data_IF_836486319010
#
_entry.id   IF_836486319010
#
_cell.length_a   1.000
_cell.length_b   1.000
_cell.length_c   1.000
_cell.angle_alpha   90.00
_cell.angle_beta   90.00
_cell.angle_gamma   90.00
#
_symmetry.space_group_name_H-M   'P 1'
#
loop_
_entity.id
_entity.type
_entity.pdbx_description
1 polymer ?
#
# COMPACT_ATOMS: atom_id res chain seq x y z
N UNK A 1 15.85 54.36 19.13
CA UNK A 1 16.33 52.40 19.17
C UNK A 1 15.57 52.57 18.19
N UNK A 2 16.05 52.41 16.64
CA UNK A 2 15.19 52.31 15.27
C UNK A 2 15.22 50.77 15.33
N UNK A 3 14.23 50.11 15.42
CA UNK A 3 14.07 48.54 15.63
C UNK A 3 14.90 47.94 13.91
N UNK A 4 16.10 47.73 14.04
CA UNK A 4 17.37 47.50 12.69
C UNK A 4 16.37 45.81 12.35
N UNK A 5 15.35 46.22 11.34
CA UNK A 5 14.72 45.47 10.99
C UNK A 5 15.83 44.56 10.02
N UNK A 6 15.89 42.98 10.35
CA UNK A 6 16.73 41.96 10.05
C UNK A 6 16.43 41.37 8.85
N UNK A 7 17.29 41.70 7.94
CA UNK A 7 17.05 41.68 5.98
C UNK A 7 16.92 39.91 6.16
N UNK A 8 15.37 39.85 5.38
CA UNK A 8 15.40 38.76 5.83
C UNK A 8 15.91 37.85 4.30
N UNK A 9 16.47 36.84 4.68
CA UNK A 9 17.33 35.68 4.02
C UNK A 9 17.07 36.05 2.36
N UNK A 10 17.44 36.48 1.34
CA UNK A 10 17.47 36.14 0.52
C UNK A 10 16.26 35.11 -0.26
N UNK A 11 15.09 35.32 -1.05
CA UNK A 11 13.91 34.20 -1.33
C UNK A 11 14.89 32.89 -1.82
N UNK A 12 15.83 32.83 -3.01
CA UNK A 12 16.51 31.93 -3.18
C UNK A 12 17.23 30.86 -2.01
N UNK A 13 17.42 31.49 -1.25
CA UNK A 13 18.43 30.53 -0.23
C UNK A 13 16.97 30.29 0.68
N UNK A 14 15.60 30.94 0.74
CA UNK A 14 15.06 30.20 1.46
C UNK A 14 14.40 29.07 0.66
N UNK A 15 14.11 28.98 -0.85
CA UNK A 15 14.06 27.94 -1.83
C UNK A 15 14.61 26.84 -1.75
N UNK A 16 16.15 26.86 -1.29
CA UNK A 16 17.14 26.01 -1.59
C UNK A 16 17.14 25.08 -0.35
N UNK A 17 16.72 25.71 0.91
CA UNK A 17 16.25 25.02 1.69
C UNK A 17 15.02 24.59 2.15
N UNK A 18 14.04 25.02 1.60
CA UNK A 18 12.97 24.40 1.20
C UNK A 18 12.74 22.70 0.43
N UNK A 19 13.62 22.78 -0.85
CA UNK A 19 13.96 21.81 -1.57
C UNK A 19 15.18 21.06 -0.97
N UNK A 20 15.81 21.06 0.29
CA UNK A 20 16.53 20.92 0.84
C UNK A 20 15.91 19.64 1.98
N UNK A 21 14.80 20.54 2.80
CA UNK A 21 14.01 19.83 3.55
C UNK A 21 12.79 18.63 3.00
N UNK A 22 12.65 18.83 1.91
CA UNK A 22 11.60 17.66 1.10
C UNK A 22 12.52 16.83 0.59
N UNK A 23 13.70 16.75 0.30
CA UNK A 23 14.65 15.69 -0.04
C UNK A 23 15.09 15.41 1.02
N UNK A 24 15.10 15.57 2.54
CA UNK A 24 15.08 15.41 3.42
C UNK A 24 13.71 14.31 4.09
N UNK A 25 12.88 14.95 3.67
CA UNK A 25 11.80 14.09 4.39
C UNK A 25 11.25 12.89 3.37
N UNK A 26 12.05 13.25 1.72
CA UNK A 26 11.79 12.23 1.23
C UNK A 26 12.28 10.79 1.75
N UNK A 27 13.70 11.20 1.64
CA UNK A 27 15.01 10.17 2.23
C UNK A 27 14.33 9.72 4.17
N UNK A 28 13.71 10.50 4.56
CA UNK A 28 13.38 10.16 5.95
C UNK A 28 11.95 8.57 5.90
N UNK A 29 11.33 9.08 4.96
CA UNK A 29 10.02 7.88 4.79
C UNK A 29 10.84 6.75 3.93
N UNK A 30 11.71 6.94 3.09
CA UNK A 30 12.67 5.68 2.90
C UNK A 30 13.92 5.20 4.17
N UNK A 31 14.26 5.52 4.51
CA UNK A 31 15.58 5.03 5.79
C UNK A 31 15.21 5.60 6.96
N UNK A 32 14.32 6.20 7.41
CA UNK A 32 13.77 6.09 8.94
C UNK A 32 12.54 5.35 9.56
N UNK A 33 12.36 5.42 10.71
CA UNK A 33 11.01 5.23 11.07
C UNK A 33 10.18 6.00 10.47
N UNK A 34 9.08 5.50 10.57
CA UNK A 34 7.70 6.12 10.19
C UNK A 34 7.35 7.94 11.12
N UNK A 35 7.57 7.87 11.82
CA UNK A 35 7.69 8.88 12.94
C UNK A 35 8.70 10.00 12.66
N UNK A 36 9.52 9.48 12.42
CA UNK A 36 10.81 10.49 11.48
C UNK A 36 10.16 10.77 10.39
N UNK A 37 9.63 10.35 9.58
CA UNK A 37 9.05 10.38 8.28
C UNK A 37 7.95 11.62 8.13
N UNK A 38 7.26 11.61 9.30
CA UNK A 38 6.24 12.06 9.66
C UNK A 38 6.78 13.97 10.02
N UNK A 39 7.77 13.79 11.11
CA UNK A 39 8.16 14.97 11.62
C UNK A 39 9.16 15.89 10.17
N UNK A 40 9.78 14.69 9.47
CA UNK A 40 10.29 15.29 8.30
C UNK A 40 9.72 16.45 7.33
N UNK A 41 8.61 15.89 7.04
CA UNK A 41 7.47 16.26 6.54
C UNK A 41 6.30 17.33 6.70
N UNK A 42 6.34 17.28 8.03
CA UNK A 42 5.67 18.48 8.57
C UNK A 42 6.96 19.74 8.66
N UNK A 43 8.12 19.60 9.03
CA UNK A 43 8.85 20.34 8.77
C UNK A 43 9.37 21.08 7.59
N UNK A 44 9.42 20.28 6.41
CA UNK A 44 9.12 20.86 4.58
C UNK A 44 8.03 21.42 4.56
N UNK A 45 6.47 20.86 4.88
CA UNK A 45 5.47 21.41 4.66
C UNK A 45 5.33 23.01 5.66
N UNK A 46 5.45 23.11 6.78
CA UNK A 46 5.79 24.52 7.56
C UNK A 46 6.86 25.10 6.81
N UNK A 47 8.04 24.78 6.61
CA UNK A 47 9.04 25.58 5.83
C UNK A 47 8.60 26.44 4.24
N UNK A 48 8.04 25.26 3.33
CA UNK A 48 7.96 25.72 2.09
C UNK A 48 6.62 26.73 2.21
N UNK A 49 5.71 26.39 3.10
CA UNK A 49 4.81 27.54 3.64
C UNK A 49 5.05 28.72 4.19
N UNK A 50 5.73 29.19 4.37
CA UNK A 50 7.21 30.38 5.23
C UNK A 50 7.51 30.51 4.02
N UNK A 51 8.67 29.97 3.33
CA UNK A 51 9.41 30.68 2.46
C UNK A 51 8.52 30.84 0.94
N UNK A 52 7.38 30.19 0.51
CA UNK A 52 6.82 31.14 0.15
C UNK A 52 6.39 32.67 0.10
N UNK A 53 6.37 33.24 1.45
CA UNK A 53 5.72 34.09 1.48
C UNK A 53 6.96 35.35 0.78
N UNK A 54 8.10 34.89 1.42
CA UNK A 54 9.53 35.65 0.86
C UNK A 54 9.80 35.28 -0.75
N UNK A 55 9.98 34.21 -1.13
CA UNK A 55 9.98 34.25 -2.65
C UNK A 55 9.23 34.79 -3.68
N UNK A 56 7.54 35.03 -2.93
CA UNK A 56 6.48 35.95 -3.66
C UNK A 56 7.61 37.23 -4.29
N UNK A 57 8.00 37.92 -3.18
CA UNK A 57 8.77 39.56 -3.72
C UNK A 57 9.85 39.27 -4.43
N UNK A 58 10.96 37.85 -4.65
CA UNK A 58 11.80 37.70 -5.58
C UNK A 58 11.38 36.97 -7.28
N UNK A 59 10.08 36.71 -7.29
CA UNK A 59 9.58 36.44 -8.47
C UNK A 59 10.17 34.78 -9.26
N UNK A 60 11.10 34.18 -8.65
CA UNK A 60 11.78 32.97 -8.90
C UNK A 60 11.06 31.71 -7.97
N UNK A 61 9.80 31.66 -7.64
CA UNK A 61 8.62 30.84 -7.29
C UNK A 61 8.97 29.74 -8.04
N UNK A 62 8.67 30.15 -9.71
CA UNK A 62 9.07 29.34 -10.94
C UNK A 62 9.58 28.61 -11.16
N UNK A 63 11.00 28.61 -10.68
CA UNK A 63 12.56 27.77 -10.27
C UNK A 63 12.29 26.91 -9.44
N UNK A 64 11.33 27.26 -8.16
CA UNK A 64 11.60 26.18 -7.12
C UNK A 64 10.15 25.21 -7.52
N UNK A 65 9.23 24.97 -8.01
CA UNK A 65 8.31 24.58 -8.68
C UNK A 65 9.09 23.39 -9.48
N UNK A 66 9.88 24.44 -10.63
CA UNK A 66 10.82 23.18 -11.58
C UNK A 66 11.63 22.04 -11.17
N UNK A 67 12.06 22.85 -9.89
CA UNK A 67 13.13 22.27 -8.96
C UNK A 67 12.49 20.71 -8.01
N UNK A 68 10.74 21.04 -7.81
CA UNK A 68 9.98 20.20 -6.88
C UNK A 68 9.74 19.13 -8.24
N UNK A 69 9.03 19.70 -9.25
CA UNK A 69 9.28 18.53 -10.31
C UNK A 69 10.03 17.60 -10.69
N UNK A 70 11.89 18.31 -10.92
CA UNK A 70 12.73 16.98 -10.77
C UNK A 70 12.48 16.46 -9.52
N UNK A 71 12.61 16.44 -8.39
CA UNK A 71 11.87 15.50 -7.13
C UNK A 71 11.18 14.50 -7.63
N UNK A 72 9.99 15.42 -7.59
CA UNK A 72 8.97 14.37 -8.13
C UNK A 72 8.98 13.02 -9.33
N UNK A 73 9.22 13.77 -10.34
CA UNK A 73 10.14 12.87 -11.21
C UNK A 73 11.05 11.95 -10.88
N UNK A 74 11.92 12.46 -10.39
CA UNK A 74 13.00 10.94 -9.75
C UNK A 74 12.65 10.51 -8.73
N UNK A 75 11.44 10.81 -8.02
CA UNK A 75 11.08 9.73 -7.08
C UNK A 75 10.10 8.82 -7.74
N UNK A 76 9.30 9.43 -8.88
CA UNK A 76 8.35 8.58 -9.67
C UNK A 76 9.02 7.09 -10.24
N UNK A 77 10.49 7.88 -11.02
CA UNK A 77 11.42 6.98 -12.09
C UNK A 77 11.46 6.16 -11.47
N UNK A 78 12.56 6.36 -9.97
CA UNK A 78 12.98 5.37 -9.31
C UNK A 78 12.41 4.12 -8.76
N UNK A 79 10.73 4.86 -8.20
CA UNK A 79 9.57 3.91 -7.90
C UNK A 79 9.25 2.90 -9.27
N UNK A 80 9.47 3.27 -10.26
CA UNK A 80 8.89 2.87 -11.65
C UNK A 80 9.69 1.75 -11.68
N UNK A 81 11.14 1.78 -12.33
CA UNK A 81 12.28 1.25 -12.83
C UNK A 81 13.04 0.34 -11.45
N UNK A 82 12.85 0.33 -10.72
CA UNK A 82 13.68 -0.53 -9.50
C UNK A 82 12.60 -0.57 -8.41
N UNK A 83 11.39 -1.56 -8.50
CA UNK A 83 10.71 -1.72 -7.41
C UNK A 83 11.22 -2.12 -5.97
N UNK A 84 12.77 -2.73 -6.73
CA UNK A 84 13.39 -2.99 -4.72
C UNK A 84 14.20 -2.53 -4.16
N UNK A 85 14.07 -1.03 -4.53
CA UNK A 85 14.82 -0.46 -4.44
C UNK A 85 13.80 1.01 -3.27
N UNK A 86 12.62 0.71 -3.92
CA UNK A 86 11.00 1.71 -2.97
C UNK A 86 9.77 0.99 -3.71
N UNK A 87 9.83 0.17 -3.15
CA UNK A 87 8.39 -0.47 -3.47
C UNK A 87 7.16 0.19 -2.76
N UNK A 88 5.73 0.18 -3.72
CA UNK A 88 4.58 0.88 -3.59
C UNK A 88 4.03 -0.23 -2.99
N UNK A 89 3.83 -0.16 -1.38
CA UNK A 89 3.16 -0.92 -1.01
C UNK A 89 1.65 -1.51 -0.13
N UNK A 90 1.28 -0.20 -1.03
CA UNK A 90 -0.53 0.10 -0.59
C UNK A 90 -1.09 -1.13 -1.28
N UNK A 91 -0.59 -1.59 -2.48
CA UNK A 91 -1.09 -2.86 -2.48
C UNK A 91 -1.34 -4.46 -1.60
N UNK A 92 -0.05 -4.14 -0.87
CA UNK A 92 0.05 -5.38 0.03
C UNK A 92 -0.45 -4.66 1.58
N UNK A 93 -0.48 -3.38 1.30
CA UNK A 93 -1.49 -2.64 2.80
C UNK A 93 -2.66 -2.76 2.46
N UNK A 94 -3.49 -3.39 1.79
CA UNK A 94 -4.85 -3.68 1.10
C UNK A 94 -5.77 -2.41 0.73
N UNK A 95 -4.73 -1.51 0.00
CA UNK A 95 -5.43 -0.32 -0.74
C UNK A 95 -5.23 -0.12 -1.97
N UNK A 96 -5.12 -1.88 -2.66
CA UNK A 96 -4.62 -2.43 -4.18
C UNK A 96 -5.80 -1.30 -4.64
N UNK A 97 -7.05 -1.30 -4.28
CA UNK A 97 -8.26 -0.80 -5.18
C UNK A 97 -7.96 0.96 -5.73
N UNK A 98 -6.80 1.19 -4.39
CA UNK A 98 -7.02 2.48 -4.89
C UNK A 98 -5.24 2.88 -5.83
N UNK A 99 -4.79 1.56 -6.03
CA UNK A 99 -3.68 2.51 -6.96
C UNK A 99 -4.41 2.20 -8.94
N UNK A 100 -5.31 1.81 -8.88
CA UNK A 100 -5.90 1.90 -10.11
C UNK A 100 -7.06 3.21 -10.47
N UNK A 101 -6.75 4.43 -11.44
CA UNK A 101 -7.86 5.09 -11.57
C UNK A 101 -8.72 4.31 -13.27
N UNK A 102 -9.92 4.10 -13.54
CA UNK A 102 -10.32 3.67 -14.55
C UNK A 102 -9.36 2.60 -15.52
N UNK A 103 -8.99 1.34 -15.11
CA UNK A 103 -8.23 0.11 -15.12
C UNK A 103 -6.64 1.24 -15.10
N UNK A 104 -6.33 2.43 -15.14
CA UNK A 104 -5.09 2.84 -15.42
C UNK A 104 -4.39 3.15 -13.77
N UNK A 105 -2.95 2.68 -13.77
CA UNK A 105 -2.40 2.82 -13.03
C UNK A 105 -1.98 4.29 -12.46
N UNK A 106 -3.17 4.57 -11.10
CA UNK A 106 -2.59 6.18 -10.52
C UNK A 106 -1.48 6.79 -10.55
N UNK A 107 -0.34 6.05 -10.50
CA UNK A 107 1.25 6.56 -10.84
C UNK A 107 1.43 7.20 -11.93
N UNK A 108 0.78 5.83 -13.00
CA UNK A 108 1.12 6.72 -14.20
C UNK A 108 0.38 7.77 -14.90
N UNK A 109 -1.07 8.26 -14.08
CA UNK A 109 -1.43 9.20 -14.38
C UNK A 109 -1.17 10.91 -13.61
N UNK A 110 -0.72 9.99 -12.38
CA UNK A 110 0.07 11.37 -11.55
C UNK A 110 1.58 11.54 -12.20
N UNK A 111 2.40 10.99 -12.39
CA UNK A 111 3.49 11.19 -13.57
C UNK A 111 3.45 12.17 -14.66
N UNK A 112 2.29 11.66 -15.35
CA UNK A 112 1.96 12.21 -16.69
C UNK A 112 1.25 14.05 -16.29
N UNK A 113 0.10 14.06 -15.38
CA UNK A 113 0.13 15.19 -14.79
C UNK A 113 0.31 16.19 -14.18
N UNK A 114 1.70 15.87 -13.45
CA UNK A 114 2.84 16.33 -12.85
C UNK A 114 3.57 16.79 -13.92
N UNK A 115 4.08 16.40 -15.14
CA UNK A 115 4.90 16.41 -16.52
C UNK A 115 4.21 17.77 -17.01
N UNK A 116 2.87 17.58 -17.19
CA UNK A 116 1.86 18.77 -18.24
C UNK A 116 2.07 19.54 -17.38
N UNK A 117 1.64 19.86 -16.24
CA UNK A 117 1.72 20.87 -15.55
C UNK A 117 2.46 21.50 -15.35
N UNK A 118 3.71 20.74 -15.12
CA UNK A 118 5.34 21.51 -15.23
C UNK A 118 5.17 22.15 -16.06
N UNK A 119 5.07 21.67 -17.54
CA UNK A 119 5.26 21.99 -18.78
C UNK A 119 4.76 23.69 -18.88
N UNK A 120 3.10 22.91 -18.36
CA UNK A 120 2.85 24.58 -18.81
C UNK A 120 3.06 25.48 -17.75
N UNK A 121 3.36 25.15 -16.80
CA UNK A 121 4.40 26.46 -15.92
C UNK A 121 5.65 26.87 -16.63
N UNK A 122 6.06 26.14 -17.09
CA UNK A 122 7.38 26.59 -17.60
C UNK A 122 7.36 27.28 -19.17
N UNK A 123 6.21 26.66 -20.04
CA UNK A 123 5.94 27.86 -20.83
C UNK A 123 5.02 29.04 -20.66
N UNK A 124 4.44 29.01 -19.51
CA UNK A 124 4.00 30.38 -18.90
C UNK A 124 4.64 31.42 -18.30
N UNK A 125 5.49 30.87 -18.20
CA UNK A 125 7.20 31.63 -17.24
C UNK A 125 7.81 32.01 -18.98
N UNK A 126 8.15 30.95 -19.88
CA UNK A 126 8.90 31.71 -20.71
C UNK A 126 7.94 32.89 -21.43
N UNK A 127 6.52 32.61 -21.83
CA UNK A 127 5.46 33.44 -22.52
C UNK A 127 5.85 34.59 -21.82
N UNK A 128 5.45 34.63 -20.21
CA UNK A 128 5.42 36.06 -19.89
C UNK A 128 6.66 36.85 -19.98
N UNK A 129 7.63 35.93 -19.71
CA UNK A 129 8.88 36.54 -20.16
C UNK A 129 9.10 37.16 -21.48
N UNK A 130 8.74 36.85 -22.75
CA UNK A 130 9.09 37.12 -24.18
C UNK A 130 8.05 38.30 -24.21
N UNK A 131 6.69 38.60 -24.01
CA UNK A 131 5.45 39.41 -23.36
C UNK A 131 5.94 40.52 -22.30
N UNK A 132 6.95 40.83 -22.11
CA UNK A 132 7.67 41.60 -20.98
C UNK A 132 6.43 41.61 -19.90
N UNK A 133 5.51 40.68 -19.75
CA UNK A 133 4.86 40.83 -18.37
C UNK A 133 5.62 40.72 -17.27
N UNK A 134 5.47 40.72 -16.12
CA UNK A 134 5.88 39.88 -14.98
C UNK A 134 6.14 38.95 -14.43
N UNK A 135 6.79 37.86 -14.67
CA UNK A 135 6.49 36.48 -14.30
C UNK A 135 6.31 36.38 -12.52
N UNK A 136 6.40 37.12 -12.26
CA UNK A 136 6.58 37.49 -10.51
C UNK A 136 5.13 37.02 -10.29
N UNK A 137 4.19 38.22 -10.66
CA UNK A 137 2.63 38.64 -10.77
C UNK A 137 1.68 37.79 -10.97
N UNK A 138 1.35 36.79 -12.02
CA UNK A 138 0.93 35.89 -11.71
C UNK A 138 1.08 34.54 -12.53
N UNK A 139 0.87 33.59 -12.04
CA UNK A 139 0.24 31.88 -13.16
C UNK A 139 -1.39 32.45 -13.62
N UNK A 140 -1.71 31.87 -14.72
CA UNK A 140 -2.46 31.80 -15.05
C UNK A 140 -3.86 31.38 -13.92
N UNK A 141 -4.54 31.60 -13.77
CA UNK A 141 -5.59 31.04 -13.23
C UNK A 141 -6.04 29.66 -13.11
N UNK A 142 -6.37 29.36 -14.35
CA UNK A 142 -6.48 27.72 -15.02
C UNK A 142 -5.24 27.21 -13.90
N UNK A 143 -4.35 27.30 -14.07
CA UNK A 143 -2.51 26.35 -13.57
C UNK A 143 -2.66 26.45 -12.34
N UNK A 144 -3.18 27.30 -11.43
CA UNK A 144 -3.29 27.38 -9.95
C UNK A 144 -4.63 26.93 -9.30
N UNK A 145 -5.66 26.47 -9.88
CA UNK A 145 -6.21 25.50 -9.81
C UNK A 145 -6.24 24.37 -10.04
N UNK A 146 -5.22 24.28 -10.80
CA UNK A 146 -4.92 22.56 -10.82
C UNK A 146 -3.87 21.92 -9.99
N UNK A 147 -2.92 22.92 -9.83
CA UNK A 147 -2.18 23.24 -8.47
C UNK A 147 -3.38 22.51 -7.27
N UNK A 148 -3.95 23.45 -7.21
CA UNK A 148 -5.25 23.06 -5.62
C UNK A 148 -5.58 21.96 -5.83
N UNK A 149 -6.08 21.26 -7.29
CA UNK A 149 -6.65 20.44 -7.48
C UNK A 149 -5.80 19.23 -6.63
N UNK A 150 -4.92 18.81 -7.34
CA UNK A 150 -3.84 18.18 -6.92
C UNK A 150 -3.33 18.06 -5.33
N UNK A 151 -3.78 19.21 -4.86
CA UNK A 151 -3.73 19.32 -3.26
C UNK A 151 -5.12 18.48 -2.60
N UNK A 152 -6.08 18.54 -3.18
CA UNK A 152 -7.14 17.79 -3.05
C UNK A 152 -7.26 16.77 -2.97
N UNK A 153 -6.76 15.99 -3.95
CA UNK A 153 -6.34 14.51 -5.10
C UNK A 153 -5.76 14.29 -4.02
N UNK A 154 -4.19 14.87 -2.92
CA UNK A 154 -3.29 14.32 -2.15
C UNK A 154 -3.97 14.34 -0.59
N UNK A 155 -4.72 15.22 0.09
CA UNK A 155 -5.38 15.24 0.71
C UNK A 155 -6.83 13.73 0.77
N UNK A 156 -7.40 13.52 -0.55
CA UNK A 156 -8.11 12.25 -0.38
C UNK A 156 -7.22 10.73 0.29
N UNK A 157 -6.17 10.83 -0.76
CA UNK A 157 -5.43 9.69 -0.76
C UNK A 157 -5.08 9.30 0.66
N UNK A 158 -4.19 10.40 1.42
CA UNK A 158 -4.07 10.63 2.99
C UNK A 158 -5.24 10.77 4.05
N UNK A 159 -6.13 10.77 3.47
CA UNK A 159 -7.66 10.82 4.43
C UNK A 159 -7.94 9.12 4.06
N UNK A 160 -8.18 8.27 2.94
CA UNK A 160 -7.99 6.84 2.44
C UNK A 160 -7.03 6.27 3.53
N UNK A 161 -5.73 6.56 3.10
CA UNK A 161 -4.66 5.79 4.28
C UNK A 161 -4.94 5.99 5.67
N UNK A 162 -5.70 7.13 5.78
CA UNK A 162 -5.67 6.98 7.55
C UNK A 162 -7.20 6.43 7.82
N UNK A 163 -7.92 6.47 7.05
CA UNK A 163 -9.52 5.60 7.33
C UNK A 163 -9.17 4.15 7.16
N UNK A 164 -8.36 3.43 6.45
CA UNK A 164 -7.60 2.28 5.94
C UNK A 164 -6.96 2.05 7.37
N UNK A 165 -6.39 2.78 8.33
CA UNK A 165 -4.93 2.27 8.85
C UNK A 165 -3.57 1.86 8.17
N UNK A 166 -3.71 2.50 6.79
CA UNK A 166 -2.72 2.04 6.17
C UNK A 166 -1.80 3.03 5.96
N UNK A 167 -0.25 2.81 5.75
CA UNK A 167 0.99 3.60 5.73
C UNK A 167 1.93 3.41 5.07
N UNK A 168 1.79 3.50 3.46
CA UNK A 168 3.19 3.70 2.45
C UNK A 168 3.72 4.43 2.56
N UNK A 169 4.99 4.37 3.04
CA UNK A 169 6.16 5.15 3.14
C UNK A 169 6.09 5.72 1.70
N UNK A 170 6.67 5.43 0.62
CA UNK A 170 6.44 5.80 -0.91
C UNK A 170 5.44 6.65 -1.15
N UNK A 171 3.77 6.30 -1.03
CA UNK A 171 2.67 7.20 -0.83
C UNK A 171 2.64 8.34 0.07
N UNK A 172 3.46 8.45 1.10
CA UNK A 172 3.49 9.47 1.94
C UNK A 172 4.51 10.74 1.54
N UNK A 173 5.44 9.75 0.73
CA UNK A 173 6.43 10.82 0.32
C UNK A 173 6.50 11.24 -0.60
N UNK A 174 5.78 10.79 -1.40
CA UNK A 174 4.79 11.39 -3.09
C UNK A 174 3.81 12.58 -2.30
N UNK A 175 2.88 12.49 -1.28
CA UNK A 175 1.98 13.54 -1.04
C UNK A 175 2.64 14.15 -0.42
N UNK A 176 3.74 14.72 0.25
CA UNK A 176 4.21 15.67 1.07
C UNK A 176 5.15 16.39 -0.10
N UNK A 177 5.56 15.75 -1.07
CA UNK A 177 6.04 16.80 -2.54
C UNK A 177 5.02 17.83 -2.61
N UNK A 178 3.76 16.76 -3.41
CA UNK A 178 2.42 17.41 -3.60
C UNK A 178 2.59 18.65 -2.91
N UNK A 179 1.66 18.15 -1.44
CA UNK A 179 1.53 19.20 -0.42
C UNK A 179 2.67 20.24 -0.33
N UNK A 180 3.57 20.61 -0.35
CA UNK A 180 4.50 21.10 -0.37
C UNK A 180 4.41 22.43 -1.56
N UNK A 181 3.81 22.07 -2.34
CA UNK A 181 3.38 22.86 -3.41
C UNK A 181 2.66 24.06 -3.17
N UNK A 182 1.84 23.78 -2.23
CA UNK A 182 0.75 24.99 -1.37
C UNK A 182 1.34 26.38 -1.01
N UNK A 183 2.72 26.17 -0.50
CA UNK A 183 3.66 27.23 -0.51
C UNK A 183 3.67 28.09 -1.54
N UNK A 184 4.44 27.72 -2.78
CA UNK A 184 4.66 28.91 -3.92
C UNK A 184 3.06 28.95 -4.55
N UNK A 185 1.89 27.93 -4.80
CA UNK A 185 0.61 28.43 -5.15
C UNK A 185 -0.05 29.35 -4.42
N UNK A 186 0.04 29.79 -2.57
CA UNK A 186 -0.76 30.82 -2.06
C UNK A 186 -0.64 32.45 -2.71
N UNK A 187 0.79 32.45 -3.23
CA UNK A 187 1.21 33.43 -3.99
C UNK A 187 0.57 33.99 -5.02
N UNK A 188 -0.14 32.68 -5.69
CA UNK A 188 -0.86 33.71 -6.99
C UNK A 188 -2.48 34.24 -6.31
N UNK A 189 -3.05 35.05 -7.78
CA UNK A 189 -3.66 35.96 -7.43
C UNK A 189 -5.69 35.33 -7.46
N UNK A 190 -5.57 33.93 -7.07
CA UNK A 190 -7.01 33.16 -7.01
C UNK A 190 -7.16 33.71 -5.08
N UNK A 191 -8.54 34.02 -5.20
CA UNK A 191 -8.96 34.22 -3.80
C UNK A 191 -8.90 32.90 -2.97
N UNK A 192 -9.28 33.30 -1.79
CA UNK A 192 -9.45 32.08 -1.10
C UNK A 192 -10.28 31.17 -1.19
N UNK A 193 -11.60 31.80 -1.79
CA UNK A 193 -12.79 30.84 -2.08
C UNK A 193 -12.47 30.05 -3.57
N UNK A 194 -12.04 30.49 -4.46
CA UNK A 194 -11.90 29.89 -5.48
C UNK A 194 -10.73 28.72 -5.21
N UNK A 195 -9.43 28.38 -4.25
CA UNK A 195 -8.83 27.82 -4.02
C UNK A 195 -9.19 26.64 -3.43
N UNK A 196 -10.03 26.96 -2.12
CA UNK A 196 -11.00 26.31 -1.51
C UNK A 196 -11.35 25.41 -2.29
N UNK A 197 -12.68 25.80 -3.29
CA UNK A 197 -13.40 25.09 -4.03
C UNK A 197 -12.22 23.95 -5.37
N UNK A 198 -11.68 24.57 -5.58
CA UNK A 198 -10.31 23.57 -6.13
C UNK A 198 -9.94 22.28 -5.68
N UNK A 199 -9.65 23.12 -4.31
CA UNK A 199 -9.02 21.63 -3.27
C UNK A 199 -10.26 20.57 -3.18
N UNK A 200 -11.70 21.22 -2.64
CA UNK A 200 -12.86 20.47 -2.70
C UNK A 200 -13.02 19.81 -3.77
N UNK A 201 -12.70 20.01 -5.23
CA UNK A 201 -13.33 19.81 -6.25
C UNK A 201 -12.14 18.17 -6.37
N UNK A 202 -11.32 18.75 -6.43
CA UNK A 202 -10.31 17.44 -6.39
C UNK A 202 -10.42 16.32 -5.53
N UNK A 203 -10.65 16.34 -4.44
CA UNK A 203 -11.01 15.76 -3.44
C UNK A 203 -12.28 14.98 -3.48
N UNK A 204 -13.40 15.56 -3.95
CA UNK A 204 -14.37 15.49 -4.54
C UNK A 204 -14.75 14.15 -5.62
N UNK A 205 -13.70 14.57 -6.79
CA UNK A 205 -13.82 13.74 -7.91
C UNK A 205 -13.44 12.31 -7.48
N UNK A 206 -12.10 12.30 -7.05
CA UNK A 206 -11.70 10.80 -6.29
C UNK A 206 -12.71 10.13 -5.50
N UNK A 207 -13.38 10.91 -4.31
CA UNK A 207 -14.69 10.38 -3.91
C UNK A 207 -15.56 9.81 -4.92
N UNK A 208 -15.65 10.24 -6.10
CA UNK A 208 -17.16 10.43 -6.67
C UNK A 208 -16.38 9.13 -7.51
N UNK A 209 -15.41 8.84 -8.18
CA UNK A 209 -14.59 7.91 -9.09
C UNK A 209 -14.46 6.78 -8.36
N UNK A 210 -14.11 6.55 -7.01
CA UNK A 210 -13.94 5.65 -6.16
C UNK A 210 -15.18 4.83 -5.58
N UNK A 211 -16.22 6.15 -5.40
CA UNK A 211 -17.32 5.77 -4.89
C UNK A 211 -17.52 6.11 -3.13
N UNK A 212 -18.54 6.28 -2.45
CA UNK A 212 -18.62 7.07 -1.08
C UNK A 212 -17.87 6.20 -0.10
N UNK A 213 -17.90 4.28 -0.35
CA UNK A 213 -17.63 3.21 0.60
C UNK A 213 -16.12 3.08 0.24
N UNK A 214 -15.43 3.38 1.68
CA UNK A 214 -13.70 2.99 1.56
C UNK A 214 -14.11 1.51 1.71
N UNK A 215 -12.81 0.87 0.89
CA UNK A 215 -13.11 -0.71 0.86
C UNK A 215 -12.11 -1.21 0.69
N UNK A 216 -11.95 -2.09 2.10
CA UNK A 216 -10.26 -2.93 2.28
C UNK A 216 -10.64 -3.87 0.96
N UNK A 217 -9.12 -4.04 0.19
CA UNK A 217 -9.22 -4.76 -1.08
C UNK A 217 -8.59 -6.22 -0.44
N UNK A 218 -10.18 -6.78 -0.14
CA UNK A 218 -10.00 -8.23 0.50
C UNK A 218 -11.56 -8.42 -0.65
N UNK A 219 -11.49 -9.49 -1.40
CA UNK A 219 -12.42 -10.55 -2.22
C UNK A 219 -13.13 -11.20 -0.72
N UNK A 220 -14.47 -10.88 -0.46
CA UNK A 220 -15.05 -11.63 0.60
C UNK A 220 -16.00 -12.39 -0.71
N UNK A 221 -15.92 -13.68 -0.78
CA UNK A 221 -16.37 -14.92 -1.60
C UNK A 221 -17.84 -14.73 -1.87
N UNK A 222 -18.85 -14.85 -2.81
CA UNK A 222 -20.28 -14.74 -2.84
C UNK A 222 -20.67 -15.49 -0.82
N UNK A 223 -21.46 -14.96 -0.75
CA UNK A 223 -22.31 -15.50 0.49
C UNK A 223 -23.59 -16.42 0.06
N UNK A 224 -23.15 -17.72 -0.72
CA UNK A 224 -24.03 -18.45 -0.81
C UNK A 224 -24.87 -19.05 0.49
N UNK A 225 -26.11 -19.14 0.23
CA UNK A 225 -27.32 -19.37 1.72
C UNK A 225 -27.41 -20.93 1.41
N UNK A 226 -26.95 -21.64 0.67
CA UNK A 226 -26.89 -23.07 0.64
C UNK A 226 -26.19 -24.06 1.74
N UNK A 227 -26.86 -24.96 2.16
CA UNK A 227 -26.24 -25.11 3.31
C UNK A 227 -25.20 -26.34 2.62
N UNK A 228 -24.30 -26.60 3.36
CA UNK A 228 -22.80 -27.34 3.05
C UNK A 228 -23.70 -29.18 2.56
N UNK A 229 -23.82 -29.90 1.54
CA UNK A 229 -23.81 -31.21 1.43
C UNK A 229 -22.62 -31.44 2.66
N UNK A 230 -22.76 -33.32 3.28
CA UNK A 230 -21.94 -33.72 3.58
C UNK A 230 -20.69 -34.14 2.77
N UNK A 231 -20.69 -34.28 1.51
CA UNK A 231 -19.55 -34.41 0.65
C UNK A 231 -18.68 -32.59 0.69
N UNK A 232 -18.99 -32.04 0.99
CA UNK A 232 -18.50 -30.41 0.80
C UNK A 232 -18.22 -30.42 2.30
N UNK A 233 -18.51 -30.75 3.58
CA UNK A 233 -18.14 -30.26 4.49
C UNK A 233 -16.61 -31.60 4.68
N UNK A 234 -16.82 -32.76 4.26
CA UNK A 234 -15.94 -34.00 4.29
C UNK A 234 -14.46 -33.00 3.05
N UNK A 235 -15.55 -32.20 2.07
CA UNK A 235 -14.31 -31.51 1.04
C UNK A 235 -13.11 -30.62 1.52
N UNK A 236 -13.71 -29.89 2.16
CA UNK A 236 -13.92 -28.44 3.64
C UNK A 236 -12.88 -29.03 4.36
N UNK A 237 -13.44 -29.84 5.21
CA UNK A 237 -12.28 -30.84 6.35
C UNK A 237 -10.45 -31.13 5.77
N UNK A 238 -10.97 -31.89 4.45
CA UNK A 238 -9.63 -32.14 4.03
C UNK A 238 -8.78 -30.84 3.65
N UNK A 239 -9.39 -29.86 2.90
CA UNK A 239 -8.72 -28.56 3.01
C UNK A 239 -7.99 -28.17 4.07
N UNK A 240 -8.57 -27.71 5.00
CA UNK A 240 -7.88 -27.03 6.25
C UNK A 240 -7.22 -28.43 7.05
N UNK A 241 -7.22 -29.50 6.67
CA UNK A 241 -6.06 -30.54 7.34
C UNK A 241 -4.99 -30.12 6.98
N UNK A 242 -5.07 -30.00 5.53
CA UNK A 242 -3.92 -29.86 4.55
C UNK A 242 -3.13 -28.75 4.50
N UNK A 243 -3.77 -27.77 4.48
CA UNK A 243 -3.29 -26.20 4.40
C UNK A 243 -2.71 -26.02 6.04
N UNK A 244 -2.93 -26.94 7.26
CA UNK A 244 -2.07 -26.61 8.43
C UNK A 244 -0.84 -27.13 8.16
N UNK A 245 0.02 -27.22 9.05
CA UNK A 245 1.10 -27.95 9.50
C UNK A 245 1.19 -28.13 10.96
N UNK A 246 2.01 -28.91 11.29
CA UNK A 246 1.83 -29.74 12.56
C UNK A 246 0.93 -30.22 13.33
N UNK A 247 0.71 -30.57 14.77
CA UNK A 247 -0.37 -31.40 15.51
C UNK A 247 -1.43 -30.55 15.58
N UNK A 248 -2.69 -31.03 15.38
CA UNK A 248 -4.25 -30.03 15.30
C UNK A 248 -4.90 -30.17 16.95
N UNK A 249 -3.34 -30.73 17.95
CA UNK A 249 -3.38 -30.05 19.24
C UNK A 249 -2.46 -29.42 20.34
N UNK A 250 -1.50 -28.58 18.97
CA UNK A 250 -0.74 -28.02 19.38
C UNK A 250 -0.98 -27.15 20.27
N UNK A 251 -0.41 -26.63 21.25
CA UNK A 251 -0.93 -25.33 22.00
C UNK A 251 -1.04 -24.25 21.79
N UNK A 252 -0.22 -23.83 21.08
CA UNK A 252 -0.37 -22.70 19.79
C UNK A 252 -0.80 -22.32 18.47
N UNK A 253 -1.86 -22.00 18.01
CA UNK A 253 -1.61 -22.22 16.46
C UNK A 253 -1.38 -20.47 15.99
N UNK A 254 -0.68 -20.21 14.81
CA UNK A 254 -0.22 -19.37 14.10
C UNK A 254 -1.14 -19.12 12.88
N UNK A 255 -1.78 -18.48 12.57
CA UNK A 255 -2.80 -18.05 11.05
C UNK A 255 -1.79 -17.26 10.55
N UNK A 256 -0.97 -17.72 9.40
CA UNK A 256 -0.15 -16.92 8.43
C UNK A 256 -0.99 -16.53 7.20
N UNK A 257 -1.54 -15.17 7.18
CA UNK A 257 -2.21 -14.80 6.05
C UNK A 257 -1.20 -14.33 4.54
N UNK A 258 -1.16 -15.00 3.73
CA UNK A 258 -0.50 -14.43 2.34
C UNK A 258 -1.54 -13.95 1.16
N UNK A 259 -0.80 -13.43 0.17
CA UNK A 259 -1.54 -13.26 -0.92
C UNK A 259 -0.51 -13.43 -2.03
N UNK A 260 -1.18 -14.25 -3.15
CA UNK A 260 -0.05 -15.11 -4.27
C UNK A 260 0.68 -14.04 -4.82
N UNK A 261 0.00 -12.76 -4.94
CA UNK A 261 0.51 -11.67 -5.81
C UNK A 261 1.54 -10.71 -5.11
N UNK A 262 1.67 -11.24 -3.75
CA UNK A 262 2.74 -9.56 -2.85
C UNK A 262 4.04 -11.01 -2.98
N UNK A 263 4.65 -9.92 -3.68
CA UNK A 263 6.29 -10.41 -3.20
C UNK A 263 6.56 -10.51 -1.67
N UNK A 264 6.24 -9.68 -0.92
CA UNK A 264 6.44 -9.57 0.42
C UNK A 264 6.13 -10.95 1.38
N UNK A 265 5.00 -11.16 0.68
CA UNK A 265 4.21 -12.54 1.09
C UNK A 265 4.83 -13.68 0.51
N UNK A 266 5.57 -13.96 -0.58
CA UNK A 266 6.44 -14.80 -0.97
C UNK A 266 8.08 -14.60 -0.60
N UNK A 267 8.43 -13.70 -0.09
CA UNK A 267 9.85 -13.35 0.62
C UNK A 267 9.48 -13.82 2.14
N UNK A 268 8.43 -13.13 3.01
CA UNK A 268 8.06 -13.73 4.52
C UNK A 268 7.83 -15.17 4.54
N UNK A 269 7.26 -15.80 3.71
CA UNK A 269 6.76 -17.12 3.79
C UNK A 269 8.36 -17.97 3.36
N UNK A 270 9.10 -17.65 2.79
CA UNK A 270 10.13 -18.20 2.78
C UNK A 270 10.87 -18.70 3.68
N UNK A 271 10.98 -17.15 4.21
CA UNK A 271 12.03 -17.07 5.57
C UNK A 271 11.48 -17.80 6.75
N UNK A 272 10.11 -17.31 6.98
CA UNK A 272 9.43 -17.65 8.00
C UNK A 272 8.92 -19.22 8.05
N UNK A 273 8.24 -19.78 7.31
CA UNK A 273 8.51 -20.98 7.34
C UNK A 273 9.28 -22.21 7.97
N UNK A 274 10.57 -22.30 7.11
CA UNK A 274 11.66 -22.88 7.77
C UNK A 274 12.09 -22.74 9.56
N UNK A 275 11.74 -21.47 9.95
CA UNK A 275 12.09 -21.42 10.78
C UNK A 275 11.20 -21.62 12.03
N UNK A 276 10.17 -21.90 11.37
CA UNK A 276 8.96 -22.38 12.56
C UNK A 276 9.00 -23.96 12.51
N UNK A 277 9.85 -24.70 11.72
CA UNK A 277 9.93 -25.70 11.40
C UNK A 277 10.15 -26.49 13.01
N UNK A 278 10.91 -26.11 13.94
CA UNK A 278 11.53 -26.86 14.98
C UNK A 278 10.07 -27.39 15.80
N UNK A 279 9.34 -25.92 15.82
CA UNK A 279 8.05 -25.37 16.70
C UNK A 279 7.01 -26.32 15.78
N UNK A 280 7.23 -26.57 14.67
CA UNK A 280 5.92 -27.53 14.55
C UNK A 280 6.31 -28.66 14.33
N UNK A 281 7.65 -29.33 14.22
CA UNK A 281 8.03 -30.97 14.35
C UNK A 281 8.10 -31.12 15.68
N UNK A 282 8.20 -30.33 16.98
CA UNK A 282 7.88 -30.24 18.13
C UNK A 282 6.42 -30.75 18.83
N UNK A 283 5.63 -30.60 18.11
CA UNK A 283 3.97 -30.21 18.57
C UNK A 283 3.83 -28.81 19.21
N UNK A 284 4.97 -28.24 18.96
CA UNK A 284 4.26 -26.79 19.89
C UNK A 284 3.53 -26.49 19.00
N UNK A 285 4.01 -25.25 17.71
CA UNK A 285 2.85 -24.96 17.14
C UNK A 285 2.29 -25.90 16.23
N UNK A 286 1.11 -24.92 15.40
CA UNK A 286 0.27 -25.74 14.38
C UNK A 286 0.40 -24.28 12.97
N UNK A 287 0.76 -24.37 12.14
CA UNK A 287 0.72 -23.21 11.03
C UNK A 287 -0.31 -23.09 10.36
N UNK A 288 -1.46 -22.22 9.75
CA UNK A 288 -2.38 -22.29 9.40
C UNK A 288 -2.07 -21.26 8.17
N UNK A 289 -1.85 -21.63 7.32
CA UNK A 289 -1.85 -20.76 5.82
C UNK A 289 -3.46 -20.81 5.49
N UNK A 290 -3.41 -19.23 5.17
CA UNK A 290 -4.62 -18.44 5.03
C UNK A 290 -4.07 -17.95 3.87
N UNK A 291 -4.61 -18.01 2.26
CA UNK A 291 -4.77 -17.28 1.22
C UNK A 291 -5.54 -16.36 1.02
N UNK A 292 -5.41 -15.53 0.79
CA UNK A 292 -6.44 -14.39 0.49
C UNK A 292 -6.88 -14.16 -0.94
N UNK A 293 -7.69 -13.84 -1.67
CA UNK A 293 -7.75 -13.08 -2.44
C UNK A 293 -8.25 -11.52 -2.62
N UNK A 294 -7.74 -10.79 -3.42
CA UNK A 294 -7.96 -9.38 -3.83
C UNK A 294 -8.52 -9.04 -5.05
N UNK A 295 -9.41 -7.82 -4.96
CA UNK A 295 -10.19 -7.78 -5.71
C UNK A 295 -9.59 -6.79 -6.93
N UNK A 296 -8.85 -6.06 -6.31
CA UNK A 296 -7.72 -5.49 -8.02
C UNK A 296 -7.13 -6.28 -8.94
N UNK A 297 -6.76 -7.44 -8.15
CA UNK A 297 -5.50 -7.87 -8.93
C UNK A 297 -6.40 -9.17 -9.45
N UNK A 298 -6.64 -9.28 -11.54
CA UNK A 298 -7.12 -9.82 -11.89
C UNK A 298 -7.10 -11.61 -11.62
N UNK A 299 -6.26 -12.22 -11.50
CA UNK A 299 -5.82 -13.16 -11.27
C UNK A 299 -6.19 -13.59 -9.80
N UNK A 300 -6.49 -12.87 -8.64
CA UNK A 300 -6.25 -13.30 -7.27
C UNK A 300 -7.13 -14.62 -6.89
N UNK A 301 -8.62 -14.12 -7.76
CA UNK A 301 -9.22 -15.15 -6.63
C UNK A 301 -9.15 -16.79 -7.41
N UNK A 302 -8.85 -16.93 -8.69
CA UNK A 302 -8.50 -18.46 -9.08
C UNK A 302 -7.05 -18.34 -8.60
N UNK A 303 -5.99 -17.99 -8.21
CA UNK A 303 -5.11 -18.32 -7.53
C UNK A 303 -5.34 -18.97 -6.45
N UNK A 304 -5.94 -18.20 -5.55
CA UNK A 304 -6.68 -18.65 -3.96
C UNK A 304 -7.88 -19.84 -4.22
N UNK A 305 -8.20 -19.96 -5.25
CA UNK A 305 -9.48 -21.42 -5.66
C UNK A 305 -8.60 -22.52 -6.14
N UNK A 306 -7.08 -22.20 -6.83
CA UNK A 306 -6.64 -23.29 -7.16
C UNK A 306 -5.70 -23.66 -6.03
N UNK A 307 -5.27 -22.87 -5.01
CA UNK A 307 -4.23 -23.49 -3.90
C UNK A 307 -5.21 -24.31 -2.60
N UNK A 308 -6.65 -23.75 -3.07
CA UNK A 308 -7.47 -24.84 -1.93
C UNK A 308 -7.83 -25.69 -3.05
N UNK A 309 -7.86 -26.00 -3.79
CA UNK A 309 -7.97 -27.72 -4.75
C UNK A 309 -6.91 -28.31 -4.27
N UNK A 310 -5.48 -27.75 -4.51
CA UNK A 310 -4.08 -28.61 -4.09
C UNK A 310 -4.18 -29.10 -2.69
N UNK A 311 -4.75 -28.25 -1.54
CA UNK A 311 -5.40 -28.30 -0.36
C UNK A 311 -5.96 -29.99 -0.38
N UNK A 312 -7.01 -29.92 -0.89
CA UNK A 312 -7.77 -30.33 -1.19
C UNK A 312 -7.10 -31.72 -1.79
N UNK A 313 -6.45 -32.36 -2.56
CA UNK A 313 -5.07 -33.42 -2.66
C UNK A 313 -4.62 -33.56 -1.85
N UNK A 314 -4.01 -32.65 -0.64
CA UNK A 314 -2.93 -33.25 -0.02
C UNK A 314 -1.75 -31.85 0.45
N UNK A 315 -1.27 -32.16 1.64
CA UNK A 315 -0.38 -31.18 2.30
C UNK A 315 0.81 -31.42 1.41
N UNK A 316 1.49 -31.93 0.93
CA UNK A 316 2.40 -31.92 -0.13
C UNK A 316 2.25 -31.37 -1.28
N UNK A 317 1.21 -31.54 -2.07
CA UNK A 317 0.42 -30.75 -3.73
C UNK A 317 0.23 -29.39 -3.08
N UNK A 318 -0.26 -29.09 -2.07
CA UNK A 318 -0.14 -27.65 -1.17
C UNK A 318 1.08 -27.08 -1.17
N UNK A 319 2.05 -27.62 -0.40
CA UNK A 319 3.22 -26.94 -0.74
C UNK A 319 4.10 -26.30 -1.99
N UNK A 320 3.83 -27.49 -2.75
CA UNK A 320 4.75 -27.09 -4.60
C UNK A 320 3.84 -25.90 -4.38
N UNK A 321 2.22 -25.66 -4.62
CA UNK A 321 1.44 -25.09 -5.49
C UNK A 321 2.18 -23.73 -4.21
N UNK A 322 2.01 -22.92 -3.06
CA UNK A 322 2.71 -22.42 -2.27
C UNK A 322 4.25 -21.70 -2.95
N UNK A 323 5.29 -22.70 -3.14
CA UNK A 323 5.99 -22.55 -3.70
C UNK A 323 6.43 -21.95 -5.31
N UNK A 324 5.55 -22.40 -5.97
CA UNK A 324 5.31 -22.35 -7.54
C UNK A 324 4.76 -21.03 -7.50
N UNK A 325 4.00 -20.22 -6.86
CA UNK A 325 2.79 -19.61 -7.12
C UNK A 325 2.54 -18.54 -6.25
N UNK A 326 3.63 -18.34 -4.94
CA UNK A 326 3.45 -17.29 -4.55
C UNK A 326 5.15 -16.18 -5.01
N UNK A 327 4.32 -14.76 -4.97
CA UNK A 327 5.18 -13.86 -5.85
C UNK A 327 4.92 -14.53 -7.38
N UNK A 328 3.96 -14.47 -7.62
CA UNK A 328 3.25 -14.56 -8.93
C UNK A 328 3.38 -12.74 -8.94
N UNK A 329 3.50 -12.67 -10.47
CA UNK A 329 3.45 -11.23 -10.86
C UNK A 329 2.13 -10.65 -10.80
N UNK A 330 1.68 -8.99 -10.37
CA UNK A 330 0.52 -8.62 -10.09
C UNK A 330 -0.06 -8.00 -11.73
N UNK A 331 -1.31 -7.65 -11.78
CA UNK A 331 -1.71 -7.65 -13.25
C UNK A 331 -2.07 -8.50 -14.09
N UNK A 332 -1.41 -9.44 -13.86
CA UNK A 332 -1.69 -10.60 -14.68
C UNK A 332 -3.17 -11.19 -14.64
N UNK A 333 -3.78 -11.91 -15.81
CA UNK A 333 -5.19 -12.76 -15.65
C UNK A 333 -4.62 -14.29 -15.37
N UNK A 334 -5.77 -15.13 -15.10
CA UNK A 334 -5.47 -16.36 -14.91
C UNK A 334 -5.27 -17.06 -16.01
N UNK A 335 -5.96 -16.93 -17.23
CA UNK A 335 -4.84 -17.50 -18.35
C UNK A 335 -3.89 -16.98 -18.99
N UNK A 336 -2.95 -16.18 -18.31
CA UNK A 336 -2.00 -15.98 -18.70
C UNK A 336 -1.16 -16.69 -17.43
N UNK A 337 -1.37 -17.12 -16.29
CA UNK A 337 -0.60 -18.05 -15.70
C UNK A 337 -0.78 -19.21 -15.84
N UNK A 338 -2.44 -19.55 -16.85
CA UNK A 338 -2.28 -21.53 -17.26
C UNK A 338 -1.30 -21.62 -18.29
N UNK A 339 -1.15 -20.41 -19.14
CA UNK A 339 0.13 -20.57 -20.46
C UNK A 339 1.20 -20.17 -19.71
N UNK A 340 1.69 -19.57 -19.03
CA UNK A 340 2.86 -19.20 -18.39
C UNK A 340 3.39 -20.70 -17.77
N UNK A 341 5.15 -20.19 -17.35
CA UNK A 341 6.15 -21.10 -16.90
C UNK A 341 5.57 -22.34 -15.58
N UNK A 342 5.00 -21.40 -14.83
CA UNK A 342 4.45 -22.75 -13.74
C UNK A 342 3.59 -22.88 -13.57
N UNK A 343 2.90 -22.59 -14.60
CA UNK A 343 1.59 -23.61 -15.17
C UNK A 343 1.55 -25.07 -14.77
N UNK A 344 2.43 -26.07 -15.64
CA UNK A 344 3.01 -27.22 -15.70
C UNK A 344 3.56 -27.83 -14.46
N UNK A 345 4.73 -27.04 -13.46
CA UNK A 345 4.88 -27.67 -12.14
C UNK A 345 4.36 -27.41 -11.04
N UNK A 346 3.19 -26.87 -10.93
CA UNK A 346 2.08 -26.42 -10.35
C UNK A 346 0.91 -27.21 -10.68
N UNK A 347 0.61 -28.14 -11.52
CA UNK A 347 -0.19 -29.14 -11.87
C UNK A 347 -1.22 -27.87 -12.30
N UNK A 348 -1.37 -26.98 -12.31
CA UNK A 348 -2.26 -26.01 -12.55
C UNK A 348 -3.97 -26.01 -13.68
N UNK A 349 -3.66 -26.86 -14.18
CA UNK A 349 -4.84 -27.26 -15.54
C UNK A 349 -6.02 -28.35 -14.45
N UNK A 350 -5.19 -29.36 -13.83
CA UNK A 350 -6.05 -30.40 -12.82
C UNK A 350 -6.67 -29.53 -11.69
N UNK A 351 -5.87 -28.69 -10.88
CA UNK A 351 -6.34 -27.45 -9.87
C UNK A 351 -8.03 -26.63 -10.06
N UNK A 352 -7.50 -26.10 -11.24
CA UNK A 352 -8.54 -25.81 -11.74
C UNK A 352 -9.42 -26.49 -12.28
N UNK A 353 -9.47 -27.96 -13.20
CA UNK A 353 -10.96 -28.57 -12.74
C UNK A 353 -11.50 -28.75 -10.98
N UNK A 354 -10.42 -29.18 -10.81
CA UNK A 354 -10.69 -29.25 -9.00
C UNK A 354 -11.17 -28.12 -8.73
N UNK A 355 -11.26 -27.26 -8.60
CA UNK A 355 -11.77 -25.98 -7.83
C UNK A 355 -13.03 -25.65 -8.57
N UNK A 356 -13.13 -26.35 -10.23
CA UNK A 356 -14.48 -25.60 -10.56
C UNK A 356 -15.38 -26.62 -10.09
N UNK A 357 -15.34 -27.46 -10.14
CA UNK A 357 -15.95 -29.39 -9.49
C UNK A 357 -16.08 -28.85 -8.12
N UNK A 358 -15.81 -28.10 -7.45
CA UNK A 358 -16.29 -27.50 -6.17
C UNK A 358 -16.17 -26.29 -5.98
N UNK A 359 -16.81 -25.45 -6.44
CA UNK A 359 -16.56 -24.11 -6.32
C UNK A 359 -17.66 -23.08 -5.51
N UNK A 360 -18.79 -24.30 -4.79
CA UNK A 360 -19.22 -23.61 -3.98
C UNK A 360 -18.92 -24.28 -2.20
N UNK A 361 -18.06 -25.24 -2.45
CA UNK A 361 -17.31 -25.42 -1.40
C UNK A 361 -16.28 -23.86 -1.36
N UNK A 362 -15.72 -24.12 -2.19
CA UNK A 362 -14.49 -23.34 -2.42
C UNK A 362 -14.96 -21.83 -1.76
N UNK A 363 -15.63 -21.33 -2.60
CA UNK A 363 -16.36 -20.16 -2.30
C UNK A 363 -16.65 -19.46 -0.88
N UNK A 364 -17.45 -20.34 -0.20
CA UNK A 364 -17.26 -20.53 1.40
C UNK A 364 -16.19 -20.50 2.22
N UNK A 365 -15.62 -21.66 1.60
CA UNK A 365 -14.15 -21.39 2.81
C UNK A 365 -13.57 -19.72 2.44
N UNK A 366 -13.36 -19.56 1.06
CA UNK A 366 -13.00 -18.21 1.12
C UNK A 366 -13.65 -17.14 1.68
N UNK A 367 -14.83 -17.10 1.66
CA UNK A 367 -15.70 -16.12 2.67
C UNK A 367 -15.59 -16.25 4.03
N UNK A 368 -15.58 -17.77 4.45
CA UNK A 368 -14.93 -17.94 6.07
C UNK A 368 -13.59 -17.63 6.82
N UNK A 369 -12.71 -17.59 5.47
CA UNK A 369 -11.39 -17.19 5.87
C UNK A 369 -10.96 -15.60 5.82
N UNK A 370 -11.89 -14.92 5.19
CA UNK A 370 -12.26 -13.55 4.99
C UNK A 370 -12.61 -12.61 6.06
N UNK A 371 -13.40 -13.08 6.95
CA UNK A 371 -14.22 -12.92 7.98
C UNK A 371 -13.73 -13.35 9.18
N UNK A 372 -12.60 -14.51 9.50
CA UNK A 372 -11.73 -14.73 10.20
C UNK A 372 -9.75 -13.72 10.18
N UNK A 373 -9.70 -13.59 9.01
CA UNK A 373 -8.79 -12.46 8.89
C UNK A 373 -9.31 -11.14 9.61
N UNK A 374 -10.63 -11.15 9.32
CA UNK A 374 -10.94 -9.49 9.82
C UNK A 374 -11.58 -9.39 11.27
N UNK A 375 -11.51 -10.38 11.78
CA UNK A 375 -11.51 -11.16 13.43
C UNK A 375 -10.08 -10.92 13.84
N UNK A 376 -9.00 -10.97 13.14
CA UNK A 376 -7.72 -11.44 13.79
C UNK A 376 -7.27 -9.76 13.64
N UNK A 377 -8.05 -8.95 13.11
CA UNK A 377 -7.68 -7.31 12.90
C UNK A 377 -6.76 -6.97 11.44
N UNK A 378 -6.46 -8.04 10.82
CA UNK A 378 -6.06 -7.81 9.51
C UNK A 378 -6.69 -7.08 8.84
N UNK A 379 -6.32 -5.21 8.74
CA UNK A 379 -6.78 -4.29 8.05
C UNK A 379 -7.02 -4.20 6.63
N UNK A 380 -6.42 -5.56 5.96
CA UNK A 380 -5.75 -5.94 4.52
C UNK A 380 -4.48 -6.10 4.32
N UNK A 381 -3.41 -5.83 5.28
CA UNK A 381 -2.31 -5.50 5.61
C UNK A 381 -1.74 -6.74 5.48
N UNK A 382 -0.64 -7.12 4.18
CA UNK A 382 -0.30 -8.60 3.96
C UNK A 382 1.39 -8.25 4.11
N UNK A 383 2.35 -9.67 4.35
CA UNK A 383 1.58 -10.87 5.25
C UNK A 383 1.49 -10.16 6.20
N UNK A 384 0.88 -11.27 6.80
CA UNK A 384 -0.16 -10.76 8.39
C UNK A 384 -0.01 -12.17 8.97
N UNK A 385 0.62 -12.22 10.04
CA UNK A 385 0.35 -13.44 10.84
C UNK A 385 0.01 -12.96 12.25
N UNK A 386 -0.91 -13.80 12.97
CA UNK A 386 -1.96 -14.15 14.49
C UNK A 386 -1.48 -15.23 14.93
N UNK A 387 -0.63 -15.36 15.95
CA UNK A 387 -0.61 -16.06 17.01
C UNK A 387 -1.44 -16.19 18.39
N UNK A 388 -2.03 -17.30 18.61
CA UNK A 388 -3.29 -17.78 19.46
C UNK A 388 -3.22 -18.63 19.89
N UNK A 389 -3.38 -18.89 21.39
CA UNK A 389 -3.41 -20.12 22.15
C UNK A 389 -4.67 -21.06 21.42
N UNK A 390 -4.53 -22.52 22.13
CA UNK A 390 -6.19 -23.29 21.88
C UNK A 390 -7.20 -22.77 22.18
N UNK A 391 -7.26 -22.15 23.20
CA UNK A 391 -8.45 -21.20 23.77
C UNK A 391 -9.00 -19.94 22.49
N UNK A 392 -8.13 -20.06 22.12
CA UNK A 392 -8.33 -18.48 21.34
C UNK A 392 -8.34 -17.35 21.78
N UNK A 393 -7.05 -17.19 22.77
CA UNK A 393 -6.49 -15.93 23.30
C UNK A 393 -5.52 -15.55 22.41
N UNK A 394 -5.37 -13.96 22.04
CA UNK A 394 -4.61 -13.44 21.06
C UNK A 394 -2.78 -13.62 21.81
N UNK A 395 -1.82 -14.05 21.48
CA UNK A 395 -1.24 -14.06 22.10
C UNK A 395 0.11 -12.89 20.89
N UNK A 396 -0.02 -12.39 19.70
CA UNK A 396 0.70 -11.25 19.26
C UNK A 396 0.27 -11.05 17.62
N UNK A 397 0.55 -10.35 17.03
CA UNK A 397 -0.24 -10.35 16.04
C UNK A 397 1.00 -8.91 15.16
N UNK A 398 1.65 -9.47 13.65
CA UNK A 398 2.66 -8.73 13.18
C UNK A 398 1.92 -9.05 11.42
N UNK A 399 2.42 -8.00 10.78
CA UNK A 399 2.23 -7.39 9.49
C UNK A 399 3.11 -6.75 8.51
N UNK A 400 3.47 -6.59 7.31
CA UNK A 400 3.84 -6.31 6.32
C UNK A 400 5.65 -6.88 6.55
N UNK A 401 6.38 -6.94 7.79
CA UNK A 401 7.30 -7.61 8.44
C UNK A 401 6.96 -8.45 9.19
N UNK A 402 7.36 -9.86 9.24
CA UNK A 402 6.67 -11.19 10.17
C UNK A 402 8.26 -10.56 10.69
N UNK A 403 8.47 -10.09 12.11
CA UNK A 403 9.77 -10.53 13.02
C UNK A 403 9.88 -11.92 13.57
N UNK A 404 10.83 -12.91 12.63
CA UNK A 404 10.71 -13.90 13.28
C UNK A 404 11.37 -14.73 14.37
N UNK A 405 11.89 -13.95 14.94
CA UNK A 405 12.95 -13.56 16.42
C UNK A 405 11.26 -13.61 17.42
N UNK A 406 10.73 -12.31 17.44
CA UNK A 406 9.22 -11.94 17.97
C UNK A 406 8.38 -13.45 17.72
N UNK A 407 8.28 -14.01 16.84
CA UNK A 407 7.22 -14.98 16.87
C UNK A 407 7.70 -15.97 17.61
N UNK A 408 9.31 -16.60 17.34
CA UNK A 408 9.63 -17.33 17.93
C UNK A 408 9.54 -17.31 19.29
N UNK A 409 10.10 -16.45 20.13
CA UNK A 409 10.09 -15.92 21.38
C UNK A 409 8.65 -15.67 21.53
N UNK A 410 7.38 -15.42 21.42
CA UNK A 410 6.43 -15.42 22.04
C UNK A 410 5.97 -17.02 21.94
N UNK A 411 6.05 -17.37 21.36
CA UNK A 411 5.53 -19.17 21.10
C UNK A 411 6.48 -19.76 22.63
N UNK A 412 8.11 -19.42 22.85
CA UNK A 412 9.06 -20.28 23.95
C UNK A 412 8.42 -19.45 25.09
N UNK A 413 8.25 -18.19 25.34
CA UNK A 413 8.26 -17.19 26.48
C UNK A 413 6.70 -17.64 27.23
N UNK A 414 5.58 -18.09 26.37
CA UNK A 414 4.44 -18.33 26.87
C UNK A 414 4.46 -19.67 27.68
N UNK A 415 5.71 -20.44 27.45
CA UNK A 415 5.87 -21.50 28.52
C UNK A 415 6.01 -21.26 29.50
N UNK A 416 7.10 -20.40 29.59
CA UNK A 416 7.83 -20.42 30.86
C UNK A 416 6.98 -19.36 32.32
N UNK A 417 5.69 -19.15 32.30
CA UNK A 417 4.48 -19.16 33.25
C UNK A 417 4.37 -17.58 33.78
N UNK A 418 5.81 -16.62 33.58
CA UNK A 418 5.69 -14.68 33.11
C UNK A 418 4.92 -14.31 32.52
N UNK A 419 3.08 -13.50 33.13
CA UNK A 419 2.31 -13.87 32.30
C UNK A 419 2.99 -12.65 31.21
N UNK A 420 1.56 -12.28 30.39
CA UNK A 420 1.77 -11.47 29.19
C UNK A 420 2.33 -9.91 29.58
N UNK A 421 3.31 -9.51 29.23
CA UNK A 421 3.37 -7.80 28.94
C UNK A 421 2.54 -7.77 27.36
N UNK A 422 1.67 -7.08 27.74
CA UNK A 422 1.09 -6.38 26.86
C UNK A 422 1.63 -5.32 25.72
N UNK A 423 1.75 -5.31 24.95
CA UNK A 423 2.33 -4.47 23.54
C UNK A 423 1.43 -2.99 23.38
#
# INVERSE_FOLDING_TARGET
>A
MTPTRRSPLPGARQGLIALALIACAVLAWRFAPTWAGFAASGLALVWTWRAGRAMAGDGRWLEHLAGLAVVVSAVLMIAKHEPAWWPCDISCLGGGGYERLFGVFVVKLAFAGCLLFYAAIAASGIWCRRSGLDPSTRAPAPLQAIGWMMIGISCFYLWTSARLGVACHQCLAMHTVVLAMAGPLRLATLRTIPRIASVAAGFTLLLVAYGPGLRTDIASGPTTHTTPSAADEAYLARIDANRSFGRMDAPFVLDLVLEFQCLHCAVEYTELAPALRAAIDDGRLQLVVRPIARRSEPASIDLVRWSLAAAAEGERPFRRYLDAMLGTRTGVTSTQILSGPNAEPAHLAGLAREADAHDAAIARLISSDASRIAELGAAGAMPFAALRDRAGARLGRWSVHIDREQVLSAIIGTTSGTGPVAP
#
